data_IF_340496010691
#
_entry.id   IF_340496010691
#
_cell.length_a   1.000
_cell.length_b   1.000
_cell.length_c   1.000
_cell.angle_alpha   90.00
_cell.angle_beta   90.00
_cell.angle_gamma   90.00
#
_symmetry.space_group_name_H-M   'P 1'
#
loop_
_entity.id
_entity.type
_entity.pdbx_description
1 polymer ?
#
# COMPACT_ATOMS: atom_id res chain seq x y z
N UNK A 1 35.02 4.15 6.95
CA UNK A 1 34.69 2.98 7.93
C UNK A 1 33.41 3.22 8.62
N UNK A 2 32.40 2.44 8.32
CA UNK A 2 31.22 2.61 8.59
C UNK A 2 31.17 1.94 10.11
N UNK A 3 30.48 2.71 10.98
CA UNK A 3 30.22 1.56 12.10
C UNK A 3 29.32 0.67 12.30
N UNK A 4 29.38 -0.59 12.36
CA UNK A 4 28.30 -1.63 13.08
C UNK A 4 27.50 -1.60 13.65
N UNK A 5 27.52 -0.34 14.79
CA UNK A 5 26.11 -0.49 15.29
C UNK A 5 25.43 0.46 13.87
N UNK A 6 25.76 1.50 13.36
CA UNK A 6 24.89 2.04 12.19
C UNK A 6 24.42 1.00 11.73
N UNK A 7 24.63 0.19 11.23
CA UNK A 7 24.53 -0.75 9.90
C UNK A 7 23.72 -1.86 10.83
N UNK A 8 23.96 -2.00 11.76
CA UNK A 8 22.24 -2.80 12.46
C UNK A 8 21.57 -2.07 12.92
N UNK A 9 21.62 -1.09 12.98
CA UNK A 9 20.37 -0.25 13.45
C UNK A 9 19.45 0.58 11.62
N UNK A 10 20.29 0.76 10.69
CA UNK A 10 19.90 0.73 9.36
C UNK A 10 19.11 -0.76 9.10
N UNK A 11 19.55 -1.70 8.88
CA UNK A 11 18.87 -3.06 9.10
C UNK A 11 17.70 -3.17 9.84
N UNK A 12 17.53 -3.12 10.66
CA UNK A 12 16.33 -3.21 11.68
C UNK A 12 14.91 -2.21 11.78
N UNK A 13 15.65 -1.05 10.81
CA UNK A 13 14.66 0.09 10.43
C UNK A 13 14.18 -0.50 9.25
N UNK A 14 14.94 -0.89 8.20
CA UNK A 14 14.32 -1.26 7.03
C UNK A 14 13.62 -3.03 6.97
N UNK A 15 13.69 -3.56 7.94
CA UNK A 15 13.12 -4.99 8.18
C UNK A 15 11.42 -4.28 9.19
N UNK A 16 11.84 -3.69 10.01
CA UNK A 16 10.44 -2.90 10.29
C UNK A 16 9.26 -2.21 9.41
N UNK A 17 10.01 -1.19 8.34
CA UNK A 17 9.34 -1.02 7.62
C UNK A 17 8.64 -1.83 6.03
N UNK A 18 9.42 -2.87 6.00
CA UNK A 18 9.19 -3.38 5.30
C UNK A 18 8.02 -4.24 5.98
N UNK A 19 7.74 -4.66 7.17
CA UNK A 19 7.02 -4.99 8.16
C UNK A 19 5.59 -4.18 8.12
N UNK A 20 5.56 -3.11 8.15
CA UNK A 20 5.06 -2.55 7.41
C UNK A 20 4.48 -2.06 6.88
N UNK A 21 4.76 -1.96 5.92
CA UNK A 21 4.45 -2.60 4.43
C UNK A 21 3.45 -3.41 4.17
N UNK A 22 3.60 -4.82 4.86
CA UNK A 22 3.31 -6.13 4.27
C UNK A 22 1.79 -5.92 5.00
N UNK A 23 1.83 -5.26 6.33
CA UNK A 23 0.69 -5.17 6.83
C UNK A 23 -0.45 -4.12 6.40
N UNK A 24 0.19 -3.22 5.66
CA UNK A 24 -0.66 -1.58 4.93
C UNK A 24 -1.47 -2.56 3.97
N UNK A 25 -0.51 -3.32 2.82
CA UNK A 25 -0.91 -3.87 1.98
C UNK A 25 -2.16 -4.64 2.26
N UNK A 26 -1.65 -5.53 3.33
CA UNK A 26 -2.86 -6.72 3.63
C UNK A 26 -4.26 -5.93 4.14
N UNK A 27 -4.02 -5.37 4.76
CA UNK A 27 -5.37 -4.29 5.43
C UNK A 27 -5.67 -3.41 3.86
N UNK A 28 -5.00 -2.46 2.91
CA UNK A 28 -5.80 -2.46 1.76
C UNK A 28 -6.60 -3.48 1.08
N UNK A 29 -6.47 -4.68 0.70
CA UNK A 29 -6.70 -5.68 -0.42
C UNK A 29 -8.14 -5.92 0.62
N UNK A 30 -7.83 -5.79 1.85
CA UNK A 30 -9.73 -6.60 2.70
C UNK A 30 -10.24 -5.19 2.68
N UNK A 31 -9.95 -3.49 2.38
CA UNK A 31 -10.32 -2.77 2.46
C UNK A 31 -11.34 -2.60 0.92
N UNK A 32 -10.30 -2.88 -0.02
CA UNK A 32 -10.58 -2.91 -1.63
C UNK A 32 -11.54 -3.65 -1.79
N UNK A 33 -11.79 -4.64 -1.33
CA UNK A 33 -12.57 -6.29 -1.61
C UNK A 33 -14.35 -5.64 -1.07
N UNK A 34 -14.33 -4.62 0.62
CA UNK A 34 -15.24 -4.34 0.62
C UNK A 34 -15.90 -3.08 0.18
N UNK A 35 -15.05 -1.82 -0.39
CA UNK A 35 -15.17 -0.82 -1.30
C UNK A 35 -15.62 -1.33 -2.71
N UNK A 36 -15.44 -2.50 -3.05
CA UNK A 36 -15.66 -2.32 -4.50
C UNK A 36 -17.07 -3.44 -4.23
N UNK A 37 -18.00 -3.92 -3.30
CA UNK A 37 -19.32 -4.41 -3.14
C UNK A 37 -19.90 -3.24 -2.80
N UNK A 38 -19.50 -2.40 -2.43
CA UNK A 38 -20.20 -0.78 -2.23
C UNK A 38 -20.20 -0.44 -3.24
N UNK A 39 -19.34 -0.22 -4.58
CA UNK A 39 -19.52 0.89 -4.86
C UNK A 39 -20.86 0.74 -6.46
N UNK A 40 -21.62 1.90 -6.48
CA UNK A 40 -22.37 2.39 -6.98
C UNK A 40 -22.46 1.57 -8.44
N UNK A 41 -21.84 1.34 -9.23
CA UNK A 41 -21.97 0.99 -10.68
C UNK A 41 -20.22 0.22 -10.98
N UNK A 42 -20.50 -0.84 -12.55
CA UNK A 42 -20.07 -1.46 -12.37
C UNK A 42 -17.93 -0.96 -12.76
N UNK A 43 -18.66 -0.26 -13.38
CA UNK A 43 -16.94 0.80 -13.62
C UNK A 43 -16.06 1.16 -12.30
N UNK A 44 -17.07 1.62 -11.52
CA UNK A 44 -15.94 1.68 -10.32
C UNK A 44 -15.60 0.45 -9.39
N UNK A 45 -16.89 -0.67 -9.38
CA UNK A 45 -16.30 -1.69 -8.76
C UNK A 45 -14.97 -2.52 -9.52
N UNK A 46 -15.18 -2.36 -11.17
CA UNK A 46 -13.99 -3.38 -11.85
C UNK A 46 -12.46 -2.60 -11.64
N UNK A 47 -12.81 -1.20 -11.60
CA UNK A 47 -11.53 -0.17 -11.26
C UNK A 47 -10.97 -0.56 -9.65
N UNK A 48 -11.68 -0.33 -8.83
CA UNK A 48 -11.29 -1.06 -7.30
C UNK A 48 -10.91 -2.60 -7.63
N UNK A 49 -11.49 -3.55 -8.11
CA UNK A 49 -10.92 -4.51 -8.29
C UNK A 49 -9.11 -4.85 -8.87
N UNK A 50 -8.87 -3.73 -10.10
CA UNK A 50 -7.97 -3.67 -10.10
C UNK A 50 -7.06 -3.32 -9.35
N UNK A 51 -7.32 -1.98 -8.83
CA UNK A 51 -6.33 -1.39 -7.86
C UNK A 51 -6.06 -2.92 -6.65
N UNK A 52 -6.93 -3.91 -6.29
CA UNK A 52 -7.03 -4.76 -5.39
C UNK A 52 -6.06 -5.99 -5.81
N UNK A 53 -5.61 -5.95 -6.78
CA UNK A 53 -4.87 -7.14 -7.47
C UNK A 53 -3.73 -6.39 -7.48
N UNK A 54 -3.25 -5.30 -7.78
CA UNK A 54 -1.93 -4.33 -7.94
C UNK A 54 -1.80 -4.74 -6.11
N UNK A 55 -2.62 -4.40 -5.10
CA UNK A 55 -2.39 -4.39 -3.64
C UNK A 55 -1.76 -6.08 -3.60
N UNK A 56 -2.71 -7.32 -4.36
CA UNK A 56 -1.99 -9.09 -3.60
C UNK A 56 -0.68 -8.89 -4.66
N UNK A 57 -0.25 -7.65 -5.60
CA UNK A 57 0.92 -8.08 -5.91
C UNK A 57 1.68 -7.35 -5.49
N UNK A 58 1.73 -6.81 -4.56
CA UNK A 58 2.81 -5.54 -3.68
C UNK A 58 3.06 -6.61 -2.32
N UNK A 59 1.86 -7.29 -2.14
CA UNK A 59 1.52 -7.75 -0.37
C UNK A 59 2.67 -9.20 -0.78
N UNK A 60 2.32 -10.03 -2.23
CA UNK A 60 3.25 -11.04 -2.06
C UNK A 60 4.88 -10.44 -2.45
N UNK A 61 5.14 -9.22 -3.39
CA UNK A 61 6.63 -8.91 -3.43
C UNK A 61 6.93 -8.66 -2.19
N UNK A 62 6.61 -7.55 -1.50
CA UNK A 62 7.48 -7.82 0.00
C UNK A 62 7.00 -8.79 0.78
N UNK A 63 6.45 -9.82 1.18
CA UNK A 63 6.93 -11.28 1.56
C UNK A 63 7.83 -11.46 1.13
N UNK A 64 8.22 -11.92 -0.29
CA UNK A 64 9.21 -12.05 -0.83
C UNK A 64 10.64 -11.68 -0.69
N UNK A 65 10.28 -9.99 -0.55
CA UNK A 65 11.75 -9.20 0.24
C UNK A 65 11.60 -9.48 1.68
N UNK A 66 11.05 -9.98 2.60
CA UNK A 66 11.08 -10.26 3.76
C UNK A 66 11.62 -10.93 4.42
N UNK A 67 11.13 -12.18 3.44
CA UNK A 67 11.85 -13.49 3.30
C UNK A 67 13.13 -13.61 3.00
N UNK A 68 13.33 -13.05 2.18
CA UNK A 68 14.95 -12.72 1.47
C UNK A 68 16.02 -12.35 2.69
N UNK A 69 15.58 -11.36 3.23
CA UNK A 69 16.36 -11.15 4.70
C UNK A 69 15.89 -11.48 6.32
N UNK A 70 15.28 -12.10 6.23
CA UNK A 70 15.30 -12.44 7.38
C UNK A 70 15.04 -14.36 7.76
N UNK A 71 15.13 -14.61 6.63
CA UNK A 71 14.80 -16.26 6.49
C UNK A 71 12.96 -16.85 6.78
N UNK A 72 13.07 -15.79 7.18
CA UNK A 72 11.52 -16.19 7.92
C UNK A 72 9.61 -15.90 6.95
N UNK A 73 8.77 -16.15 7.23
CA UNK A 73 7.36 -15.64 6.66
C UNK A 73 7.08 -14.59 7.74
N UNK A 74 6.46 -13.42 6.64
CA UNK A 74 5.83 -12.43 7.54
C UNK A 74 4.55 -12.95 7.59
N UNK A 75 4.02 -12.82 8.68
CA UNK A 75 2.53 -13.35 9.18
C UNK A 75 1.71 -11.52 9.04
N UNK A 76 1.06 -11.14 8.09
CA UNK A 76 0.40 -9.95 7.82
C UNK A 76 -1.05 -9.98 8.85
N UNK A 77 -0.59 -8.69 9.53
CA UNK A 77 -1.84 -8.12 10.84
C UNK A 77 -2.50 -7.00 10.19
N UNK A 78 -3.73 -7.26 9.97
CA UNK A 78 -4.99 -6.30 10.02
C UNK A 78 -5.05 -5.06 10.83
N UNK A 79 -4.28 -3.79 10.14
CA UNK A 79 -3.55 -2.52 11.27
C UNK A 79 -4.94 -1.55 11.29
N UNK A 80 -5.81 -1.72 10.07
CA UNK A 80 -6.83 -0.93 9.95
C UNK A 80 -8.68 -1.17 9.31
N UNK A 81 -9.45 -0.68 9.90
CA UNK A 81 -11.15 -1.17 9.74
C UNK A 81 -11.32 -0.22 8.35
N UNK A 82 -11.54 -0.68 7.31
CA UNK A 82 -12.03 0.22 6.35
C UNK A 82 -13.41 0.41 6.22
N UNK A 83 -13.71 1.92 6.35
CA UNK A 83 -15.15 2.68 6.64
C UNK A 83 -16.03 1.61 5.90
N UNK A 84 -17.67 1.91 6.72
CA UNK A 84 -18.75 1.08 6.26
C UNK A 84 -20.01 1.86 5.01
N UNK A 85 -19.16 3.11 4.58
CA UNK A 85 -20.17 4.06 4.19
C UNK A 85 -19.11 4.24 2.70
N UNK A 86 -19.35 4.31 1.68
CA UNK A 86 -18.99 4.03 -0.06
C UNK A 86 -17.92 5.38 -0.03
N UNK A 87 -18.48 6.71 0.52
CA UNK A 87 -17.66 7.82 0.16
C UNK A 87 -16.48 7.80 1.44
N UNK A 88 -17.03 7.72 2.56
CA UNK A 88 -15.81 7.45 3.42
C UNK A 88 -15.19 6.63 3.20
N UNK A 89 -15.03 5.53 2.60
CA UNK A 89 -14.04 4.40 1.86
C UNK A 89 -13.03 4.98 1.16
N UNK A 90 -13.33 5.74 0.16
CA UNK A 90 -13.03 6.22 -0.78
C UNK A 90 -12.06 7.19 -0.62
N UNK A 91 -12.47 8.20 0.45
CA UNK A 91 -11.73 9.27 1.21
C UNK A 91 -11.08 8.47 2.24
N UNK A 92 -10.85 7.30 2.85
CA UNK A 92 -9.76 6.70 3.40
C UNK A 92 -8.88 5.80 2.56
N UNK A 93 -9.57 5.75 1.61
CA UNK A 93 -8.59 5.06 0.56
C UNK A 93 -7.17 5.70 0.11
N UNK A 94 -8.05 7.01 -0.47
CA UNK A 94 -7.60 8.02 -0.85
C UNK A 94 -5.89 8.84 0.21
N UNK A 95 -6.32 8.77 1.00
CA UNK A 95 -5.51 9.49 1.88
C UNK A 95 -4.48 8.75 2.51
N UNK A 96 -4.92 7.02 2.62
CA UNK A 96 -4.04 5.51 2.54
C UNK A 96 -2.99 5.29 1.70
N UNK A 97 -3.29 5.49 0.34
CA UNK A 97 -2.58 5.64 -0.91
C UNK A 97 -1.68 6.43 -0.85
N UNK A 98 -2.41 7.56 -0.83
CA UNK A 98 -1.31 9.14 -0.64
C UNK A 98 -0.03 9.06 0.64
N UNK A 99 -0.14 8.37 1.69
CA UNK A 99 0.95 8.76 2.71
C UNK A 99 1.68 7.27 2.03
N UNK A 100 0.78 5.95 1.24
CA UNK A 100 1.73 4.87 1.36
C UNK A 100 2.75 5.46 -0.21
N UNK A 101 2.76 5.86 -0.23
CA UNK A 101 3.28 6.64 -1.98
C UNK A 101 4.51 7.11 -1.15
N UNK A 102 4.60 8.37 -0.12
CA UNK A 102 5.80 8.80 1.00
C UNK A 102 6.65 7.88 1.17
N UNK A 103 5.91 6.74 2.12
CA UNK A 103 6.23 5.68 3.21
C UNK A 103 7.34 4.48 1.87
N UNK A 104 6.82 4.74 0.62
CA UNK A 104 7.78 3.25 0.38
C UNK A 104 8.61 4.33 -0.93
N UNK A 105 8.21 5.40 -1.05
CA UNK A 105 9.79 6.24 -1.42
C UNK A 105 10.87 6.23 -0.64
N UNK A 106 10.54 6.79 0.74
CA UNK A 106 11.37 6.63 2.05
C UNK A 106 12.05 5.00 1.83
N UNK A 107 11.58 4.18 2.09
CA UNK A 107 12.05 2.67 1.72
C UNK A 107 13.05 2.45 1.23
N UNK A 108 12.70 3.16 -0.80
CA UNK A 108 13.49 3.14 -1.40
C UNK A 108 14.68 3.74 -1.24
N UNK A 109 14.57 5.02 -1.19
CA UNK A 109 15.86 5.88 -0.79
C UNK A 109 16.52 5.32 0.18
N UNK A 110 16.36 4.44 1.09
CA UNK A 110 17.45 4.23 2.26
C UNK A 110 17.94 2.95 1.96
N UNK A 111 17.56 2.10 1.09
CA UNK A 111 18.11 0.63 1.07
C UNK A 111 19.07 1.15 -0.06
N UNK A 112 20.16 0.33 -0.13
CA UNK A 112 21.21 0.26 -1.35
C UNK A 112 21.14 -0.84 -2.27
N UNK A 113 20.01 -2.01 -1.89
CA UNK A 113 19.87 -3.04 -2.53
C UNK A 113 19.03 -2.46 -3.63
N UNK A 114 19.58 -2.73 -4.67
CA UNK A 114 18.73 -2.44 -6.15
C UNK A 114 17.00 -3.02 -6.67
N UNK A 115 17.11 -4.20 -6.31
CA UNK A 115 15.74 -4.84 -6.22
C UNK A 115 14.83 -4.16 -5.11
N UNK A 116 15.17 -3.93 -4.05
CA UNK A 116 14.32 -3.35 -2.87
C UNK A 116 14.03 -2.27 -3.50
N UNK A 117 14.71 -1.40 -3.64
CA UNK A 117 14.54 0.10 -4.12
C UNK A 117 13.91 -0.22 -5.43
N UNK A 118 13.93 -0.40 -6.50
CA UNK A 118 13.26 -0.66 -7.54
C UNK A 118 11.63 -1.53 -7.41
N UNK A 119 11.06 -2.49 -6.35
CA UNK A 119 10.11 -3.40 -5.93
C UNK A 119 9.54 -1.75 -5.49
N UNK A 120 10.06 -0.75 -4.14
CA UNK A 120 9.46 0.09 -3.42
C UNK A 120 9.09 1.28 -4.68
N UNK A 121 9.89 1.48 -5.70
CA UNK A 121 9.68 2.69 -6.33
C UNK A 121 8.44 2.60 -7.32
N UNK A 122 8.36 1.34 -7.86
CA UNK A 122 7.53 0.74 -8.94
C UNK A 122 5.52 0.80 -7.70
N UNK A 123 5.95 0.19 -6.62
CA UNK A 123 4.86 -0.04 -5.78
C UNK A 123 4.31 1.58 -5.50
N UNK A 124 5.40 2.71 -4.81
CA UNK A 124 5.10 4.22 -4.99
C UNK A 124 4.18 4.99 -6.27
N UNK A 125 4.66 4.16 -7.56
CA UNK A 125 4.12 4.73 -8.89
C UNK A 125 2.44 4.37 -9.07
N UNK A 126 2.26 3.05 -8.79
CA UNK A 126 0.75 2.20 -8.49
C UNK A 126 -0.17 2.93 -7.31
N UNK A 127 0.52 3.24 -6.30
CA UNK A 127 -0.09 3.95 -5.36
C UNK A 127 -0.67 5.06 -5.43
N UNK A 128 0.76 6.16 -5.96
CA UNK A 128 -0.16 7.38 -6.73
C UNK A 128 -1.26 7.19 -7.27
N UNK A 129 -1.25 6.32 -8.69
CA UNK A 129 -2.24 5.92 -9.79
C UNK A 129 -3.98 5.57 -8.92
N UNK A 130 -3.21 4.74 -7.62
CA UNK A 130 -4.36 4.32 -7.14
C UNK A 130 -5.33 5.77 -6.32
N UNK A 131 -4.63 6.14 -5.78
CA UNK A 131 -4.94 7.52 -4.97
C UNK A 131 -5.59 8.72 -6.11
N UNK A 132 -5.07 9.33 -7.14
CA UNK A 132 -6.14 9.63 -7.82
C UNK A 132 -7.07 8.92 -8.58
N UNK A 133 -7.25 7.88 -8.97
CA UNK A 133 -8.51 6.91 -9.00
C UNK A 133 -9.46 7.45 -8.18
N UNK A 134 -9.19 6.75 -6.89
CA UNK A 134 -9.59 7.18 -5.18
C UNK A 134 -10.69 9.10 -5.35
N UNK A 135 -9.53 9.90 -5.36
CA UNK A 135 -9.82 11.07 -6.06
C UNK A 135 -11.17 11.42 -7.27
N UNK A 136 -10.10 10.41 -7.53
CA UNK A 136 -11.68 10.70 -8.92
C UNK A 136 -12.87 10.42 -9.04
N UNK A 137 -13.30 8.72 -8.18
CA UNK A 137 -14.26 8.76 -7.43
C UNK A 137 -15.21 9.52 -6.70
N UNK A 138 -14.21 10.00 -5.62
CA UNK A 138 -14.67 11.16 -4.78
C UNK A 138 -15.53 12.46 -5.09
N UNK A 139 -14.46 12.95 -6.31
CA UNK A 139 -14.84 14.37 -6.57
C UNK A 139 -16.08 13.82 -7.97
N UNK A 140 -16.30 12.92 -8.41
CA UNK A 140 -17.21 12.57 -9.00
C UNK A 140 -18.79 12.60 -7.95
N UNK A 141 -19.05 12.13 -6.90
CA UNK A 141 -20.16 11.58 -6.09
C UNK A 141 -19.84 13.31 -5.62
N UNK A 142 -19.19 14.14 -5.03
CA UNK A 142 -19.68 15.19 -4.50
C UNK A 142 -20.43 16.02 -5.16
N UNK A 143 -19.32 15.80 -6.54
CA UNK A 143 -20.51 16.99 -8.09
C UNK A 143 -22.41 16.94 -8.24
N UNK A 144 -22.44 15.21 -8.02
CA UNK A 144 -24.01 14.72 -7.73
C UNK A 144 -25.00 15.08 -6.38
N UNK A 145 -24.20 15.68 -5.33
CA UNK A 145 -24.36 16.22 -4.36
C UNK A 145 -25.31 17.37 -4.32
N UNK A 146 -24.57 18.56 -5.20
CA UNK A 146 -24.91 19.51 -5.85
C UNK A 146 -25.85 19.80 -6.82
#
# INVERSE_FOLDING_TARGET
MYNQYEWYRQTNKLLNDIEKAINGQYSAIQCYAKLAQMAPNEKERNQILEIRKDEKRHLRQFKLIYQSLTGKQAEPKLLEGCPNNYLDGLEFALLDEQETVDFYHGIASETSNSYIKDAFTRAASDEQNHAVWFLYFLTKHWKKKR
#
